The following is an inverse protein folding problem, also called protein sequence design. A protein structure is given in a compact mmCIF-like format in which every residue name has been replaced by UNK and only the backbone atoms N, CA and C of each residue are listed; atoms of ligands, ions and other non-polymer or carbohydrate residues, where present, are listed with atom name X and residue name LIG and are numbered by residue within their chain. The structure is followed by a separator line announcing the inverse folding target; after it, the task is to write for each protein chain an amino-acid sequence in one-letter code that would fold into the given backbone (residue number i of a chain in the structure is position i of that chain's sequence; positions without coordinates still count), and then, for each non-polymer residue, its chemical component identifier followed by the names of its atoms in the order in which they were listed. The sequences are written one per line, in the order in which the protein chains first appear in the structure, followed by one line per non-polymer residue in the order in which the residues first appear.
data_IF_374721969689
#
_entry.id   IF_374721969689
#
_cell.length_a   1.000
_cell.length_b   1.000
_cell.length_c   1.000
_cell.angle_alpha   90.00
_cell.angle_beta   90.00
_cell.angle_gamma   90.00
#
_symmetry.space_group_name_H-M   'P 1'
#
loop_
_entity.id
_entity.type
_entity.pdbx_description
1 polymer ?
#
# COMPACT_ATOMS: atom_id res chain seq x y z
N UNK A 1 -0.15 34.50 8.63
CA UNK A 1 -1.45 33.86 9.32
C UNK A 1 -1.20 32.63 8.53
N UNK A 2 -1.19 31.07 8.58
CA UNK A 2 -0.98 30.28 7.35
C UNK A 2 -2.79 30.39 7.02
N UNK A 3 -2.95 30.37 5.92
CA UNK A 3 -3.76 30.08 5.34
C UNK A 3 -4.01 28.48 4.44
N UNK A 4 -4.36 27.75 5.25
CA UNK A 4 -4.56 26.14 4.77
C UNK A 4 -6.38 26.71 4.19
N UNK A 5 -6.35 25.67 3.36
CA UNK A 5 -7.78 25.59 2.60
C UNK A 5 -7.82 24.04 3.02
N UNK A 6 -9.12 23.58 3.63
CA UNK A 6 -9.72 22.05 3.61
C UNK A 6 -10.00 21.59 2.37
N UNK A 7 -10.25 22.18 1.14
CA UNK A 7 -10.13 21.96 -0.12
C UNK A 7 -8.98 21.32 -0.62
N UNK A 8 -7.87 22.39 -0.79
CA UNK A 8 -6.99 22.44 -1.09
C UNK A 8 -6.16 20.94 -0.54
N UNK A 9 -5.98 21.02 0.63
CA UNK A 9 -5.58 19.56 1.87
C UNK A 9 -6.00 18.57 0.97
N UNK A 10 -7.44 18.83 1.30
CA UNK A 10 -8.18 17.07 0.34
C UNK A 10 -7.54 16.95 -1.22
N UNK A 11 -7.56 17.76 -1.94
CA UNK A 11 -7.18 17.35 -3.32
C UNK A 11 -6.14 16.86 -3.45
N UNK A 12 -4.65 18.38 -2.77
CA UNK A 12 -3.60 17.18 -2.45
C UNK A 12 -3.28 15.86 -1.88
N UNK A 13 -3.35 15.69 -1.15
CA UNK A 13 -3.43 14.18 0.21
C UNK A 13 -4.61 13.29 -1.23
N UNK A 14 -5.39 13.68 -1.79
CA UNK A 14 -6.35 12.55 -2.74
C UNK A 14 -5.10 12.43 -3.76
N UNK A 15 -4.44 13.46 -4.61
CA UNK A 15 -3.46 13.01 -5.44
C UNK A 15 -2.50 12.15 -4.35
N UNK A 16 -1.90 12.56 -3.24
CA UNK A 16 -0.96 11.83 -2.87
C UNK A 16 -1.38 10.18 -2.71
N UNK A 17 -2.21 9.84 -2.03
CA UNK A 17 -3.20 8.72 -1.90
C UNK A 17 -2.93 8.12 -3.43
N UNK A 18 -3.53 8.18 -4.54
CA UNK A 18 -3.65 7.96 -6.05
C UNK A 18 -1.96 7.35 -6.14
N UNK A 19 -1.35 8.34 -5.83
CA UNK A 19 0.21 8.01 -6.16
C UNK A 19 0.67 6.52 -5.54
N UNK A 20 0.45 6.66 -4.11
CA UNK A 20 0.92 5.59 -2.97
C UNK A 20 0.12 4.24 -3.72
N UNK A 21 -1.59 4.11 -4.33
CA UNK A 21 -2.15 2.93 -4.73
C UNK A 21 -1.13 2.47 -5.81
N UNK A 22 -0.81 3.24 -7.04
CA UNK A 22 0.35 2.64 -7.83
C UNK A 22 1.24 2.05 -7.48
N UNK A 23 1.96 2.89 -6.08
CA UNK A 23 3.08 2.08 -5.48
C UNK A 23 2.79 0.63 -4.98
N UNK A 24 1.76 0.47 -4.64
CA UNK A 24 0.79 -0.98 -4.16
C UNK A 24 0.81 -1.85 -5.11
N UNK A 25 0.46 -1.07 -6.22
CA UNK A 25 0.19 -1.86 -7.61
C UNK A 25 1.22 -2.23 -8.48
N UNK A 26 2.90 -1.82 -8.03
CA UNK A 26 4.11 -1.77 -8.42
C UNK A 26 4.42 -3.15 -7.78
N UNK A 27 4.54 -2.95 -6.03
CA UNK A 27 5.17 -4.21 -5.62
C UNK A 27 4.40 -5.22 -6.08
N UNK A 28 3.11 -5.29 -5.51
CA UNK A 28 2.48 -6.19 -5.81
C UNK A 28 2.56 -7.31 -7.59
N UNK A 29 3.00 -6.99 -8.21
CA UNK A 29 3.23 -6.85 -9.49
C UNK A 29 4.49 -7.70 -9.37
N UNK A 30 5.41 -7.74 -8.70
CA UNK A 30 7.25 -8.02 -8.18
C UNK A 30 6.57 -9.59 -7.80
N UNK A 31 5.76 -9.75 -7.07
CA UNK A 31 5.60 -10.98 -6.53
C UNK A 31 5.34 -12.30 -7.85
N UNK A 32 5.17 -11.92 -8.94
CA UNK A 32 4.85 -12.83 -10.00
C UNK A 32 6.46 -13.21 -10.67
N UNK A 33 7.32 -12.82 -10.04
CA UNK A 33 8.73 -13.16 -10.23
C UNK A 33 8.83 -14.21 -9.20
N UNK A 34 8.70 -14.24 -7.87
CA UNK A 34 8.96 -15.15 -7.14
C UNK A 34 8.28 -16.27 -7.08
N UNK A 35 7.26 -16.53 -7.54
CA UNK A 35 5.98 -17.28 -8.24
C UNK A 35 6.73 -18.34 -9.36
N UNK A 36 7.42 -17.81 -10.37
CA UNK A 36 8.17 -18.64 -11.57
C UNK A 36 9.41 -18.54 -11.04
N UNK A 37 9.89 -18.26 -10.00
CA UNK A 37 11.51 -18.88 -9.66
C UNK A 37 10.77 -20.20 -8.73
N UNK A 38 10.03 -19.98 -8.11
CA UNK A 38 9.45 -21.68 -7.04
C UNK A 38 8.88 -22.67 -8.16
N UNK A 39 7.61 -22.16 -9.49
CA UNK A 39 7.59 -23.10 -10.48
C UNK A 39 9.01 -23.56 -10.89
N UNK A 40 9.77 -22.86 -11.40
CA UNK A 40 11.30 -23.75 -11.62
C UNK A 40 12.30 -24.48 -10.46
N UNK A 41 11.67 -24.22 -9.21
CA UNK A 41 12.48 -25.17 -8.10
C UNK A 41 11.30 -26.24 -7.82
N UNK A 42 9.86 -25.70 -7.75
CA UNK A 42 9.04 -27.27 -7.77
C UNK A 42 9.06 -28.14 -9.07
N UNK A 43 9.22 -27.86 -10.29
CA UNK A 43 9.54 -28.47 -11.72
C UNK A 43 10.81 -29.58 -11.31
N UNK A 44 11.34 -28.91 -11.00
CA UNK A 44 13.07 -29.87 -10.50
C UNK A 44 12.97 -30.35 -9.45
N UNK A 45 12.39 -30.12 -8.24
CA UNK A 45 11.89 -31.21 -7.08
C UNK A 45 11.07 -32.11 -7.11
N UNK A 46 9.95 -31.99 -8.22
CA UNK A 46 9.05 -32.91 -8.84
C UNK A 46 9.59 -33.92 -9.60
N UNK A 47 10.13 -33.57 -10.25
CA UNK A 47 10.78 -34.65 -11.22
C UNK A 47 11.78 -35.60 -11.27
N UNK A 48 12.11 -35.56 -9.75
CA UNK A 48 13.14 -36.34 -8.81
C UNK A 48 12.34 -37.51 -8.58
N UNK A 49 10.76 -37.27 -8.53
CA UNK A 49 10.07 -38.55 -8.13
C UNK A 49 9.96 -39.62 -9.16
N UNK A 50 10.26 -40.69 -9.01
CA UNK A 50 10.46 -41.97 -9.88
C UNK A 50 8.86 -42.53 -9.79
N UNK A 51 7.92 -41.94 -9.16
CA UNK A 51 6.35 -42.67 -9.37
C UNK A 51 5.74 -41.79 -10.20
N UNK A 52 4.66 -42.64 -11.07
CA UNK A 52 3.76 -42.01 -11.36
C UNK A 52 2.28 -41.54 -10.26
N UNK A 53 2.45 -41.62 -9.31
CA UNK A 53 1.45 -41.59 -8.30
C UNK A 53 1.98 -41.29 -6.74
N UNK A 54 1.50 -39.95 -6.09
CA UNK A 54 2.81 -39.89 -5.25
C UNK A 54 2.71 -41.53 -3.42
N UNK A 55 1.34 -41.81 -3.96
CA UNK A 55 1.39 -43.27 -2.57
C UNK A 55 2.50 -44.31 -3.08
N UNK A 56 2.82 -43.93 -4.02
CA UNK A 56 3.98 -44.85 -4.17
C UNK A 56 5.24 -44.84 -3.40
N UNK A 57 5.51 -43.12 -2.80
CA UNK A 57 6.33 -43.03 -1.43
C UNK A 57 6.40 -43.64 -0.56
N UNK A 58 7.40 -44.45 0.40
CA UNK A 58 7.36 -44.37 1.95
C UNK A 58 6.94 -43.56 2.38
N UNK A 59 6.17 -43.32 3.52
CA UNK A 59 6.24 -42.07 4.87
C UNK A 59 7.33 -41.85 4.84
N UNK A 60 8.63 -42.27 5.41
CA UNK A 60 9.83 -41.85 4.99
C UNK A 60 10.27 -40.87 3.95
N UNK A 61 10.31 -41.36 2.89
CA UNK A 61 10.46 -41.03 1.35
C UNK A 61 9.38 -38.86 1.24
N UNK A 62 8.26 -39.74 1.73
CA UNK A 62 6.85 -38.27 1.81
C UNK A 62 7.75 -37.17 2.56
N UNK A 63 8.29 -37.64 3.68
CA UNK A 63 8.69 -36.72 4.91
C UNK A 63 9.94 -36.19 4.61
N UNK A 64 10.76 -36.84 3.63
CA UNK A 64 12.01 -36.09 3.07
C UNK A 64 11.87 -35.26 2.24
N UNK A 65 10.73 -35.52 1.27
CA UNK A 65 10.36 -34.51 -0.40
C UNK A 65 10.08 -33.61 0.88
N UNK A 66 8.70 -33.43 1.97
CA UNK A 66 8.19 -32.36 2.69
C UNK A 66 9.30 -31.15 2.81
N UNK A 67 10.50 -31.68 3.34
CA UNK A 67 11.49 -31.28 4.35
C UNK A 67 12.37 -30.37 2.57
N UNK A 68 12.86 -30.81 1.68
CA UNK A 68 13.41 -30.45 0.49
C UNK A 68 12.48 -29.17 0.25
N UNK A 69 11.29 -29.38 -0.17
CA UNK A 69 9.86 -28.91 -0.04
C UNK A 69 9.68 -27.45 0.43
N UNK A 70 9.95 -27.87 1.57
CA UNK A 70 9.92 -26.42 2.44
C UNK A 70 11.40 -25.86 2.59
N UNK A 71 12.55 -26.28 2.25
CA UNK A 71 13.89 -25.63 2.07
C UNK A 71 13.43 -24.71 1.28
N UNK A 72 13.47 -24.79 -0.37
CA UNK A 72 13.06 -24.57 -1.30
C UNK A 72 12.09 -23.41 -1.05
N UNK A 73 11.04 -23.34 -0.67
CA UNK A 73 9.81 -22.43 -0.26
C UNK A 73 9.90 -21.55 0.65
N UNK A 74 11.28 -21.73 1.97
CA UNK A 74 11.56 -21.00 2.79
C UNK A 74 12.69 -20.12 2.38
N UNK A 75 13.76 -20.44 1.47
CA UNK A 75 14.83 -19.72 0.52
C UNK A 75 14.17 -18.82 -0.39
N UNK A 76 12.98 -19.08 -1.00
CA UNK A 76 12.76 -18.19 -1.98
C UNK A 76 12.06 -16.78 -1.13
N UNK A 77 10.94 -17.74 -0.20
CA UNK A 77 10.22 -16.38 0.31
C UNK A 77 10.63 -15.24 1.35
N UNK A 78 11.64 -16.11 2.10
CA UNK A 78 13.04 -15.30 2.85
C UNK A 78 13.41 -14.55 2.08
N UNK A 79 13.72 -14.45 0.92
CA UNK A 79 14.35 -13.57 0.01
C UNK A 79 13.57 -12.83 -0.11
N UNK A 80 11.81 -13.25 -0.41
CA UNK A 80 11.10 -11.77 -1.02
C UNK A 80 10.71 -11.29 -0.29
N UNK A 81 10.51 -12.06 1.83
CA UNK A 81 10.28 -10.75 2.28
C UNK A 81 10.97 -9.89 3.51
N UNK A 82 12.27 -10.31 2.82
CA UNK A 82 13.52 -9.59 3.32
C UNK A 82 13.47 -8.02 2.56
N UNK A 83 13.32 -8.66 0.80
CA UNK A 83 13.43 -7.30 0.11
C UNK A 83 11.83 -6.51 0.21
N UNK A 84 10.59 -7.29 0.18
CA UNK A 84 9.63 -6.52 0.87
C UNK A 84 9.76 -5.80 1.86
N UNK A 85 10.82 -5.54 2.85
CA UNK A 85 10.93 -4.84 4.54
C UNK A 85 11.64 -3.89 3.86
N UNK A 86 12.56 -4.13 2.90
CA UNK A 86 13.84 -2.97 2.51
C UNK A 86 12.77 -1.88 1.33
N UNK A 87 12.33 -2.17 0.95
CA UNK A 87 11.58 -1.68 -0.03
C UNK A 87 9.69 -0.47 0.75
N UNK A 88 9.29 -1.34 2.04
CA UNK A 88 9.00 -0.86 2.55
C UNK A 88 9.45 0.38 3.56
N UNK A 89 10.77 -0.24 3.32
CA UNK A 89 11.32 0.98 4.22
C UNK A 89 11.89 2.45 3.49
N UNK A 90 12.12 2.20 2.23
CA UNK A 90 12.55 3.04 0.88
C UNK A 90 11.42 3.66 0.97
N UNK A 91 10.16 3.22 0.85
CA UNK A 91 9.11 3.71 1.05
C UNK A 91 8.46 4.83 1.87
N UNK A 92 8.78 4.40 2.90
CA UNK A 92 8.24 5.11 4.22
C UNK A 92 9.76 6.50 4.04
N UNK A 93 10.69 6.55 3.54
CA UNK A 93 11.68 7.50 3.80
C UNK A 93 11.09 8.39 2.56
N UNK A 94 10.71 7.76 1.05
CA UNK A 94 9.80 8.94 0.31
C UNK A 94 8.85 9.16 0.06
N UNK A 95 7.71 8.98 1.38
CA UNK A 95 6.64 9.60 2.03
C UNK A 95 6.81 10.30 2.69
N UNK A 96 7.87 10.24 3.39
CA UNK A 96 8.47 11.20 4.54
C UNK A 96 8.64 12.61 3.76
N UNK A 97 9.52 12.14 2.65
CA UNK A 97 9.59 13.26 2.10
C UNK A 97 9.22 14.08 1.29
N UNK A 98 7.90 13.26 0.74
CA UNK A 98 6.64 13.91 -0.07
C UNK A 98 5.93 14.54 0.82
N UNK A 99 5.63 14.04 1.95
CA UNK A 99 4.56 14.49 3.21
C UNK A 99 5.14 15.83 3.19
N UNK A 100 6.47 15.92 3.88
CA UNK A 100 6.57 17.14 4.19
C UNK A 100 7.27 18.33 3.67
N UNK A 101 7.51 18.05 2.16
CA UNK A 101 7.01 19.05 1.11
C UNK A 101 5.90 19.38 0.67
N UNK A 102 4.63 18.63 0.69
CA UNK A 102 3.09 18.50 0.56
C UNK A 102 3.00 20.14 1.86
N UNK A 103 3.04 19.62 2.85
CA UNK A 103 3.14 20.35 4.12
C UNK A 103 3.00 21.61 4.27
N UNK A 104 4.53 21.99 4.19
CA UNK A 104 5.32 22.92 4.23
C UNK A 104 5.22 23.80 2.71
N UNK A 105 4.50 23.23 1.45
CA UNK A 105 4.12 23.87 0.37
C UNK A 105 2.72 24.80 0.43
N UNK A 106 1.85 24.03 1.35
CA UNK A 106 0.76 24.07 1.19
C UNK A 106 0.18 25.14 2.12
N UNK A 107 1.46 25.79 3.24
CA UNK A 107 1.55 27.01 4.07
C UNK A 107 1.50 28.22 3.30
N UNK A 108 1.97 28.26 2.19
CA UNK A 108 2.20 29.57 1.09
C UNK A 108 0.95 29.81 0.88
N UNK A 109 0.84 31.63 0.88
CA UNK A 109 -0.67 32.15 0.46
C UNK A 109 -1.00 31.55 -1.24
N UNK A 110 -1.85 31.96 -1.21
CA UNK A 110 -2.92 31.70 -2.66
C UNK A 110 -2.23 33.18 -2.94
N UNK A 111 -1.51 32.58 -4.86
CA UNK A 111 -1.04 33.31 -5.59
C UNK A 111 0.44 34.02 -5.19
N UNK A 112 0.95 33.50 -4.62
CA UNK A 112 2.28 33.30 -4.62
C UNK A 112 3.22 32.20 -5.22
N UNK A 113 4.39 31.97 -5.47
CA UNK A 113 4.94 30.95 -6.19
C UNK A 113 4.90 29.76 -5.78
N UNK A 114 3.49 28.88 -6.94
CA UNK A 114 3.69 27.57 -6.70
C UNK A 114 4.33 26.38 -6.56
N UNK A 115 5.61 26.50 -6.94
CA UNK A 115 6.62 25.60 -6.73
C UNK A 115 6.63 25.02 -5.41
N UNK A 116 7.08 23.64 -5.44
CA UNK A 116 7.21 23.35 -4.04
C UNK A 116 8.02 23.79 -3.67
N UNK A 117 8.70 23.59 -2.19
CA UNK A 117 9.47 23.96 -1.85
C UNK A 117 10.82 23.19 -1.53
N UNK A 118 11.67 23.66 -1.04
CA UNK A 118 13.19 22.36 -1.21
C UNK A 118 12.90 21.74 -0.08
N UNK A 119 13.62 20.54 0.01
CA UNK A 119 13.50 20.00 1.27
C UNK A 119 14.26 20.19 2.49
N UNK A 120 15.07 21.26 2.71
CA UNK A 120 15.89 22.29 3.17
C UNK A 120 14.45 23.03 4.53
N UNK A 121 13.93 24.05 3.05
CA UNK A 121 12.80 24.60 3.69
C UNK A 121 11.97 23.81 4.20
N UNK A 122 11.28 22.76 3.24
CA UNK A 122 10.10 21.51 4.22
C UNK A 122 10.94 21.06 5.73
N UNK A 123 12.31 20.89 5.93
CA UNK A 123 12.54 20.48 7.29
C UNK A 123 12.70 21.97 8.23
N UNK A 124 13.15 22.69 8.00
CA UNK A 124 12.85 24.11 8.67
C UNK A 124 11.37 24.26 8.65
N UNK A 125 10.62 24.55 7.97
CA UNK A 125 8.80 24.35 8.71
C UNK A 125 8.74 23.55 9.12
N UNK A 126 8.85 22.11 9.40
CA UNK A 126 8.63 21.28 10.48
C UNK A 126 8.86 21.75 11.28
N UNK A 127 10.39 22.07 11.38
CA UNK A 127 10.97 22.26 12.91
C UNK A 127 10.34 23.80 13.94
N UNK A 128 10.40 24.60 12.62
CA UNK A 128 9.31 25.46 13.18
C UNK A 128 8.10 25.77 13.67
N UNK A 129 7.26 24.10 13.28
CA UNK A 129 5.99 24.11 13.76
C UNK A 129 6.18 23.49 15.03
N UNK A 130 7.07 22.63 14.83
CA UNK A 130 7.01 21.89 16.10
C UNK A 130 7.89 22.52 17.22
N UNK A 131 8.59 23.67 17.34
CA UNK A 131 8.59 24.30 18.06
C UNK A 131 8.08 25.45 19.06
N UNK A 132 6.47 25.81 17.50
CA UNK A 132 6.26 26.62 18.13
C UNK A 132 4.51 26.07 18.58
N UNK A 133 4.44 24.42 18.76
CA UNK A 133 3.41 23.72 19.66
C UNK A 133 2.11 24.04 18.87
N UNK A 134 2.21 24.39 17.21
CA UNK A 134 0.80 24.30 16.67
C UNK A 134 -0.21 23.46 16.52
N UNK A 135 0.74 21.84 17.06
CA UNK A 135 -0.38 20.94 16.24
C UNK A 135 -0.25 20.15 17.75
N UNK A 136 -1.05 18.70 17.81
CA UNK A 136 -1.04 17.73 18.82
C UNK A 136 0.34 16.76 19.05
N UNK A 137 0.79 16.81 20.08
CA UNK A 137 2.27 16.51 20.15
C UNK A 137 2.01 14.92 20.87
N UNK A 138 1.18 14.10 20.06
CA UNK A 138 0.75 12.52 20.36
C UNK A 138 1.76 11.54 19.29
N UNK A 139 2.76 12.11 19.00
CA UNK A 139 3.74 10.71 18.64
C UNK A 139 4.67 11.66 18.99
N UNK A 140 6.09 10.63 19.30
CA UNK A 140 6.93 10.92 19.75
C UNK A 140 7.42 12.22 18.95
N UNK A 141 7.10 12.89 18.53
CA UNK A 141 7.91 14.02 17.11
C UNK A 141 9.28 14.14 16.99
N UNK A 142 10.29 13.18 18.25
CA UNK A 142 11.77 13.63 18.33
C UNK A 142 11.81 12.15 17.56
N UNK A 143 11.17 11.13 16.77
CA UNK A 143 11.09 10.62 16.05
C UNK A 143 11.16 10.87 14.26
N UNK A 144 10.50 11.70 14.10
CA UNK A 144 10.20 12.17 13.17
C UNK A 144 11.36 13.10 12.49
N UNK A 145 11.69 14.34 13.69
CA UNK A 145 12.67 14.69 13.95
C UNK A 145 14.11 14.10 13.23
N UNK A 146 14.51 12.87 13.79
CA UNK A 146 15.57 11.98 13.88
C UNK A 146 15.51 11.16 12.80
N UNK A 147 14.52 11.45 11.64
CA UNK A 147 14.06 11.07 10.22
C UNK A 147 14.69 12.11 9.28
N UNK A 148 14.46 13.52 9.33
CA UNK A 148 14.57 15.03 8.93
C UNK A 148 16.34 14.56 8.41
N UNK A 149 15.90 15.46 6.68
CA UNK A 149 17.96 15.85 6.71
C UNK A 149 18.76 14.18 6.72
N UNK A 150 18.44 13.04 6.32
CA UNK A 150 19.21 11.70 6.26
C UNK A 150 19.55 10.97 7.12
N UNK A 151 18.78 11.69 8.51
CA UNK A 151 18.93 11.43 9.73
C UNK A 151 18.82 9.80 9.86
N UNK A 152 18.81 9.14 11.10
CA UNK A 152 18.48 7.65 11.71
C UNK A 152 17.11 7.41 11.60
N UNK A 153 16.37 7.09 10.34
CA UNK A 153 15.06 6.55 10.14
C UNK A 153 14.48 5.43 10.85
N UNK A 154 15.11 4.89 11.23
CA UNK A 154 14.86 3.25 12.43
C UNK A 154 14.37 3.46 13.50
N UNK A 155 14.44 4.66 14.12
CA UNK A 155 13.75 4.93 15.47
C UNK A 155 11.88 5.09 14.73
N UNK A 156 11.91 5.85 13.37
CA UNK A 156 10.80 5.77 12.85
C UNK A 156 10.16 4.42 12.44
N UNK A 157 11.17 3.82 11.95
CA UNK A 157 10.59 2.52 11.15
C UNK A 157 10.05 1.50 12.17
N UNK A 158 11.08 1.37 13.48
CA UNK A 158 10.92 0.80 14.72
C UNK A 158 9.02 1.10 15.53
N UNK A 159 8.79 2.18 15.55
CA UNK A 159 7.58 2.55 15.42
C UNK A 159 6.69 2.23 14.91
N UNK A 160 6.78 2.20 13.51
CA UNK A 160 5.88 2.21 12.60
C UNK A 160 5.68 0.13 12.53
N UNK A 161 6.67 -0.36 12.43
CA UNK A 161 7.03 -1.70 12.84
C UNK A 161 6.08 -2.85 14.45
N UNK A 162 6.30 -1.63 15.10
CA UNK A 162 5.62 -2.03 16.72
C UNK A 162 3.95 -1.49 16.22
N UNK A 163 3.57 -0.43 15.77
CA UNK A 163 1.90 0.07 15.92
C UNK A 163 1.48 -1.58 15.49
N UNK A 164 0.54 -1.81 15.84
CA UNK A 164 -0.62 -2.83 15.33
C UNK A 164 -1.44 -2.05 14.22
N UNK A 165 -1.75 -3.00 13.11
CA UNK A 165 -1.86 -2.96 11.57
C UNK A 165 -3.46 -2.79 11.99
N UNK A 166 -4.22 -1.58 12.03
CA UNK A 166 -5.66 -1.59 12.41
C UNK A 166 -6.94 -2.78 11.70
N UNK A 167 -6.40 -2.83 10.72
CA UNK A 167 -7.12 -3.85 9.59
C UNK A 167 -7.08 -5.45 10.38
N UNK A 168 -6.62 -5.70 11.06
CA UNK A 168 -5.76 -6.95 11.46
C UNK A 168 -5.49 -7.01 12.88
N UNK A 169 -4.98 -6.29 13.45
CA UNK A 169 -4.71 -6.13 15.29
C UNK A 169 -2.98 -6.60 14.91
N UNK A 170 -2.30 -7.47 13.86
CA UNK A 170 -0.86 -7.83 13.95
C UNK A 170 -0.07 -7.17 13.70
N UNK A 171 0.72 -7.01 14.34
CA UNK A 171 2.37 -6.04 13.92
C UNK A 171 3.08 -6.34 12.43
N UNK A 172 3.60 -5.29 11.58
CA UNK A 172 3.68 -5.14 10.17
C UNK A 172 5.09 -6.40 10.09
N UNK A 173 5.95 -6.79 10.66
CA UNK A 173 6.82 -7.75 10.16
C UNK A 173 6.39 -9.25 10.62
N UNK A 174 5.13 -9.70 11.57
CA UNK A 174 4.53 -10.56 12.19
C UNK A 174 3.64 -10.89 11.01
N UNK A 175 2.87 -9.87 10.10
CA UNK A 175 2.13 -9.61 9.77
C UNK A 175 2.64 -10.42 8.03
N UNK A 176 3.80 -9.88 7.59
CA UNK A 176 4.59 -10.28 6.26
C UNK A 176 5.03 -11.56 6.56
N UNK A 177 5.46 -11.52 8.07
CA UNK A 177 6.07 -13.33 8.10
C UNK A 177 4.69 -14.50 7.93
N UNK A 178 3.77 -14.20 8.34
CA UNK A 178 2.55 -14.91 8.64
C UNK A 178 2.43 -15.60 6.62
N UNK A 179 2.77 -14.54 6.69
CA UNK A 179 1.58 -14.78 4.90
C UNK A 179 2.77 -15.92 4.52
N UNK A 180 4.27 -15.46 4.22
CA UNK A 180 5.34 -16.68 3.71
C UNK A 180 5.23 -18.19 4.79
N UNK A 181 4.68 -18.30 6.11
CA UNK A 181 4.62 -19.33 6.78
C UNK A 181 3.19 -19.71 6.02
N UNK A 182 1.98 -18.91 6.20
CA UNK A 182 0.50 -19.48 5.36
C UNK A 182 0.68 -20.27 4.34
N UNK A 183 1.76 -19.44 3.13
CA UNK A 183 1.89 -19.43 1.44
C UNK A 183 2.38 -21.16 1.41
N UNK A 184 3.59 -21.40 2.38
CA UNK A 184 3.92 -22.57 2.40
C UNK A 184 3.39 -23.57 2.52
N UNK A 185 2.57 -23.15 4.07
CA UNK A 185 1.51 -24.75 4.23
C UNK A 185 0.62 -24.84 3.38
N UNK A 186 0.29 -23.72 2.82
CA UNK A 186 -0.74 -24.23 1.36
C UNK A 186 0.09 -25.37 0.59
N UNK A 187 1.15 -24.46 0.17
CA UNK A 187 1.47 -25.97 -0.66
C UNK A 187 1.85 -27.41 -0.04
N UNK A 188 2.53 -27.58 1.33
CA UNK A 188 2.66 -28.57 1.62
C UNK A 188 0.92 -29.28 1.74
N UNK A 189 0.07 -28.98 2.34
CA UNK A 189 -1.09 -29.77 2.43
C UNK A 189 -1.90 -30.08 1.08
N UNK A 190 -1.23 -29.35 0.10
CA UNK A 190 -1.40 -30.00 -2.01
C UNK A 190 -0.82 -31.38 -1.57
N UNK A 191 0.10 -31.08 -1.36
CA UNK A 191 0.74 -32.34 -1.59
C UNK A 191 0.86 -33.66 -0.79
N UNK A 192 0.46 -33.54 0.52
CA UNK A 192 0.28 -34.61 2.16
C UNK A 192 -1.35 -35.08 1.36
N UNK A 193 -2.03 -34.04 0.77
CA UNK A 193 -3.10 -34.60 0.18
C UNK A 193 -3.41 -35.40 -1.28
N UNK A 194 -2.81 -35.02 -1.65
CA UNK A 194 -2.37 -35.74 -3.06
C UNK A 194 -1.79 -36.85 -2.64
N UNK A 195 -0.96 -37.24 -1.81
CA UNK A 195 -0.40 -38.55 -1.45
C UNK A 195 -1.68 -39.08 -0.68
N UNK A 196 -2.26 -38.56 -0.18
CA UNK A 196 -3.57 -39.72 0.68
C UNK A 196 -4.60 -39.62 0.01
N UNK A 197 -4.86 -38.94 -1.22
CA UNK A 197 -5.76 -39.74 -2.73
C UNK A 197 -5.02 -39.91 -3.61
N UNK A 198 -3.81 -40.27 -3.25
CA UNK A 198 -3.17 -41.62 -4.55
C UNK A 198 -2.83 -40.91 -6.07
N UNK A 199 -2.99 -39.03 -5.45
CA UNK A 199 -3.12 -38.66 -7.12
C UNK A 199 -1.74 -38.72 -7.66
N UNK A 200 -1.93 -38.27 -8.79
CA UNK A 200 -0.48 -38.27 -9.79
C UNK A 200 0.62 -37.13 -9.42
N UNK A 201 1.90 -37.24 -9.72
CA UNK A 201 2.86 -36.92 -9.50
C UNK A 201 2.56 -35.13 -10.27
N UNK A 202 2.28 -35.69 -11.66
CA UNK A 202 1.35 -34.17 -12.40
C UNK A 202 0.45 -33.63 -11.85
N UNK A 203 -0.70 -34.27 -11.71
CA UNK A 203 -1.85 -33.74 -11.04
C UNK A 203 -1.77 -32.61 -9.81
N UNK A 204 -0.65 -33.16 -8.87
CA UNK A 204 -0.35 -32.62 -7.82
C UNK A 204 0.38 -31.02 -7.98
N UNK A 205 1.51 -31.27 -8.89
CA UNK A 205 1.97 -30.18 -9.58
C UNK A 205 1.28 -29.28 -10.48
N UNK A 206 -0.15 -29.23 -11.30
CA UNK A 206 -1.02 -28.59 -11.83
C UNK A 206 -1.56 -27.84 -10.65
N UNK A 207 -2.27 -29.00 -9.52
CA UNK A 207 -2.99 -27.86 -8.48
C UNK A 207 -1.94 -26.79 -7.90
N UNK A 208 -0.92 -27.06 -7.85
CA UNK A 208 0.22 -26.15 -6.98
C UNK A 208 0.09 -24.55 -8.29
N UNK A 209 0.57 -25.25 -9.03
CA UNK A 209 1.03 -24.60 -10.36
C UNK A 209 0.41 -23.52 -11.03
N UNK A 210 -0.78 -24.36 -11.33
CA UNK A 210 -1.86 -24.07 -12.10
C UNK A 210 -1.38 -25.09 -13.81
N UNK A 211 -1.91 -24.91 -14.54
CA UNK A 211 -2.49 -25.37 -16.23
C UNK A 211 -1.80 -24.06 -17.14
N UNK A 212 -1.24 -24.72 -17.92
CA UNK A 212 -0.70 -23.74 -19.29
C UNK A 212 -2.55 -23.06 -20.35
N UNK A 213 -3.57 -24.15 -20.08
CA UNK A 213 -4.65 -23.91 -20.71
C UNK A 213 -5.14 -22.58 -19.88
N UNK A 214 -5.64 -22.35 -18.35
CA UNK A 214 -6.05 -21.23 -17.67
C UNK A 214 -5.10 -20.02 -17.21
N UNK A 215 -3.88 -20.14 -18.43
CA UNK A 215 -2.90 -19.30 -18.15
C UNK A 215 -2.05 -19.51 -16.53
N UNK A 216 -2.21 -20.54 -16.18
CA UNK A 216 -1.86 -20.64 -14.72
C UNK A 216 -2.50 -19.92 -13.51
N UNK A 217 -3.93 -19.49 -14.11
CA UNK A 217 -4.86 -19.42 -13.10
C UNK A 217 -5.36 -19.70 -12.40
N UNK A 218 -5.46 -21.41 -12.27
CA UNK A 218 -6.36 -22.11 -12.21
C UNK A 218 -5.57 -23.07 -10.87
N UNK A 219 -3.96 -22.81 -10.30
CA UNK A 219 -3.64 -23.51 -9.13
C UNK A 219 -3.65 -22.72 -8.07
N UNK A 220 -2.68 -23.35 -7.08
CA UNK A 220 -2.61 -22.36 -5.63
C UNK A 220 -1.85 -21.13 -5.82
N UNK A 221 -1.04 -21.12 -6.61
CA UNK A 221 0.19 -20.27 -7.19
C UNK A 221 -0.77 -18.79 -7.29
N UNK A 222 -1.94 -18.62 -7.75
CA UNK A 222 -2.98 -17.45 -8.27
C UNK A 222 -3.39 -17.29 -7.09
N UNK A 223 -3.81 -17.89 -5.97
CA UNK A 223 -4.22 -17.50 -4.68
C UNK A 223 -3.02 -17.07 -4.17
N UNK A 224 -2.29 -17.36 -3.94
CA UNK A 224 -0.86 -17.23 -3.35
C UNK A 224 -0.53 -15.66 -3.27
N UNK A 225 -0.73 -15.60 -4.93
CA UNK A 225 -0.16 -14.32 -5.68
C UNK A 225 -1.56 -12.87 -5.33
N UNK A 226 -2.54 -13.45 -4.99
CA UNK A 226 -3.85 -12.59 -4.58
C UNK A 226 -3.60 -12.51 -3.01
N UNK A 227 -2.86 -13.14 -2.53
CA UNK A 227 -2.57 -13.22 -1.23
C UNK A 227 -1.10 -11.92 -0.60
N UNK A 228 -0.45 -12.35 -1.91
CA UNK A 228 0.69 -11.36 -1.52
C UNK A 228 0.37 -10.17 -2.26
N UNK A 229 0.01 -9.98 -2.69
CA UNK A 229 -0.75 -8.47 -3.21
C UNK A 229 -1.72 -7.56 -1.80
N UNK A 230 -2.16 -8.70 -1.62
CA UNK A 230 -3.51 -7.86 -0.13
C UNK A 230 -2.39 -7.44 0.57
N UNK A 231 -1.36 -8.41 1.07
CA UNK A 231 -0.29 -8.29 2.04
C UNK A 231 0.62 -6.88 1.66
N UNK A 232 1.07 -6.96 0.73
CA UNK A 232 1.69 -5.58 0.27
C UNK A 232 1.03 -4.63 -0.10
N UNK A 233 -0.14 -4.37 -0.52
CA UNK A 233 -0.93 -3.42 -0.21
C UNK A 233 -1.49 -2.90 1.60
N UNK A 234 -1.74 -3.36 2.15
CA UNK A 234 -2.20 -3.20 3.24
C UNK A 234 -0.84 -2.76 4.14
N UNK A 235 0.23 -3.63 3.78
CA UNK A 235 1.47 -3.22 4.30
C UNK A 235 1.91 -1.82 4.04
N UNK A 236 1.94 -1.17 3.38
CA UNK A 236 2.12 0.15 2.38
C UNK A 236 1.02 0.94 2.71
N UNK A 237 -0.22 0.95 2.39
CA UNK A 237 -1.40 1.64 3.42
C UNK A 237 -0.95 1.87 4.92
N UNK A 238 -0.19 0.77 5.60
CA UNK A 238 0.01 1.08 7.40
C UNK A 238 1.03 2.04 7.34
N UNK A 239 1.97 1.53 6.70
CA UNK A 239 3.17 2.68 6.87
C UNK A 239 2.80 4.58 6.14
N UNK A 240 2.15 4.81 5.03
CA UNK A 240 2.06 5.74 4.51
C UNK A 240 1.14 6.51 6.05
N UNK A 241 -0.04 5.92 6.61
CA UNK A 241 -0.92 6.02 7.42
C UNK A 241 -0.26 6.42 8.56
N UNK A 242 0.49 5.88 9.11
CA UNK A 242 1.51 6.35 10.45
C UNK A 242 2.51 7.54 9.80
N UNK A 243 2.56 7.27 9.01
CA UNK A 243 3.63 8.80 8.38
C UNK A 243 2.82 10.06 8.30
N UNK A 244 2.00 10.00 7.68
CA UNK A 244 1.28 11.08 7.27
C UNK A 244 0.24 11.47 8.25
N UNK A 245 -0.02 10.77 9.26
CA UNK A 245 -0.67 11.28 10.82
C UNK A 245 0.79 11.74 11.61
N UNK A 246 1.81 11.46 11.53
CA UNK A 246 2.57 11.78 12.10
C UNK A 246 3.23 13.19 11.98
N UNK A 247 3.66 13.29 10.72
CA UNK A 247 3.86 14.67 10.06
C UNK A 247 2.91 15.34 10.08
N UNK A 248 1.66 15.24 10.09
CA UNK A 248 0.30 16.48 9.65
C UNK A 248 0.09 16.89 11.24
N UNK A 249 0.44 16.04 12.17
CA UNK A 249 -0.23 16.09 13.58
C UNK A 249 0.62 16.70 14.45
N UNK A 250 1.81 17.94 13.39
CA UNK A 250 2.62 18.74 13.99
C UNK A 250 2.16 20.18 13.74
N UNK A 251 1.15 20.32 12.33
CA UNK A 251 0.40 21.40 12.22
C UNK A 251 -1.19 21.56 12.59
N UNK A 252 -1.84 20.07 12.92
CA UNK A 252 -3.27 20.03 12.93
C UNK A 252 -3.36 19.12 14.23
N UNK A 253 -4.13 19.23 15.22
CA UNK A 253 -4.86 18.78 16.09
C UNK A 253 -6.07 17.81 15.52
N UNK A 254 -6.64 18.05 14.33
CA UNK A 254 -7.48 17.06 14.10
C UNK A 254 -7.54 16.76 12.48
N UNK A 255 -8.26 15.70 12.41
CA UNK A 255 -8.22 15.18 10.85
C UNK A 255 -9.92 14.91 10.49
N UNK A 256 -9.96 14.66 9.27
CA UNK A 256 -11.16 13.99 8.90
C UNK A 256 -10.95 12.46 8.16
N UNK A 257 -11.46 11.15 8.14
CA UNK A 257 -11.84 10.41 7.58
C UNK A 257 -11.80 10.56 6.42
N UNK A 258 -11.20 10.17 4.96
CA UNK A 258 -11.93 10.24 3.62
C UNK A 258 -11.71 8.89 2.99
N UNK A 259 -12.75 8.43 2.60
CA UNK A 259 -12.92 7.14 2.12
C UNK A 259 -13.05 7.37 1.07
N UNK A 260 -12.30 6.66 -0.36
CA UNK A 260 -12.93 6.32 -1.84
C UNK A 260 -13.75 5.80 -2.00
N UNK A 261 -15.87 6.69 -2.32
CA UNK A 261 -16.67 6.33 -2.16
C UNK A 261 -16.95 5.56 -3.81
N UNK A 262 -16.49 4.37 -4.00
CA UNK A 262 -16.68 3.51 -5.29
C UNK A 262 -17.92 1.78 -4.73
N UNK A 263 -17.61 1.20 -6.18
CA UNK A 263 -18.54 0.14 -5.60
C UNK A 263 -17.74 -1.20 -5.12
N UNK A 264 -16.72 -1.00 -4.94
CA UNK A 264 -15.55 -1.43 -3.84
C UNK A 264 -15.51 -1.26 -2.26
N UNK A 265 -16.14 0.23 -2.05
CA UNK A 265 -15.67 0.66 -0.72
C UNK A 265 -16.64 -0.17 0.41
N UNK A 266 -15.90 -1.25 1.59
CA UNK A 266 -16.43 -1.53 2.28
C UNK A 266 -17.48 -0.21 3.21
N UNK A 267 -18.55 -1.16 4.37
CA UNK A 267 -19.32 -0.29 5.24
C UNK A 267 -18.61 0.45 6.50
N UNK A 268 -17.32 -0.44 7.06
CA UNK A 268 -16.55 0.15 7.81
C UNK A 268 -15.86 1.89 7.47
N UNK A 269 -15.39 1.82 5.96
CA UNK A 269 -14.85 2.77 5.26
C UNK A 269 -16.21 3.78 5.01
N UNK A 270 -17.23 3.29 4.52
CA UNK A 270 -18.62 4.46 4.64
C UNK A 270 -18.69 4.84 5.50
N UNK A 271 -18.98 3.98 6.82
CA UNK A 271 -19.34 4.61 8.16
C UNK A 271 -18.34 5.26 8.34
N UNK A 272 -17.08 5.42 8.22
CA UNK A 272 -16.42 6.35 8.92
C UNK A 272 -16.19 7.70 8.04
N UNK A 273 -16.00 7.51 6.60
CA UNK A 273 -16.62 8.99 5.85
C UNK A 273 -16.56 10.11 6.07
N UNK A 274 -15.75 10.74 6.29
CA UNK A 274 -16.55 12.21 6.88
C UNK A 274 -16.27 12.74 8.35
N UNK A 275 -16.09 11.62 9.32
CA UNK A 275 -16.04 11.68 10.40
C UNK A 275 -14.65 12.19 11.05
N UNK A 276 -14.74 13.42 11.87
CA UNK A 276 -13.58 13.97 12.24
C UNK A 276 -13.49 13.20 14.11
N UNK A 277 -11.72 13.11 14.26
CA UNK A 277 -11.33 12.87 15.02
C UNK A 277 -9.71 13.73 15.35
N UNK A 278 -9.63 13.07 17.01
CA UNK A 278 -7.87 13.85 17.21
C UNK A 278 -6.68 13.01 16.41
N UNK A 279 -5.85 13.39 15.85
CA UNK A 279 -4.46 12.84 16.23
C UNK A 279 -3.61 12.02 17.13
N UNK A 280 -3.65 10.98 17.20
CA UNK A 280 -3.55 9.81 18.28
C UNK A 280 -4.65 9.64 19.58
N UNK A 281 -5.57 9.82 18.74
CA UNK A 281 -7.02 9.05 19.96
C UNK A 281 -7.67 8.49 18.57
N UNK A 282 -7.67 8.57 17.32
CA UNK A 282 -9.09 8.47 16.25
C UNK A 282 -8.20 7.12 15.63
N UNK A 283 -9.19 6.34 14.80
CA UNK A 283 -8.49 5.22 14.08
C UNK A 283 -7.85 5.72 12.71
N UNK A 284 -6.46 5.60 12.48
CA UNK A 284 -5.94 5.25 11.11
C UNK A 284 -5.94 4.10 10.38
N UNK A 285 -6.06 4.73 8.54
CA UNK A 285 -6.06 3.50 7.70
C UNK A 285 -4.86 2.39 7.93
N UNK A 286 -4.81 1.05 7.50
CA UNK A 286 -5.84 0.78 6.78
C UNK A 286 -7.00 -0.06 7.95
N UNK A 287 -8.47 0.48 7.64
CA UNK A 287 -9.42 -0.36 8.25
C UNK A 287 -9.53 -1.89 8.12
N UNK A 288 -9.30 -2.28 6.99
CA UNK A 288 -9.18 -3.42 6.24
C UNK A 288 -8.50 -4.25 5.44
N UNK A 289 -7.87 -5.24 5.44
CA UNK A 289 -7.34 -5.78 4.10
C UNK A 289 -7.78 -5.11 2.76
N UNK A 290 -6.29 -4.33 1.98
CA UNK A 290 -6.76 -3.78 0.85
C UNK A 290 -7.54 -2.14 1.31
N UNK A 291 -7.32 -1.55 2.25
CA UNK A 291 -7.69 -0.41 2.64
C UNK A 291 -6.95 0.94 1.29
N UNK A 292 -8.07 1.75 0.69
CA UNK A 292 -7.65 3.08 0.33
C UNK A 292 -7.91 4.16 0.80
N UNK A 293 -8.88 4.18 1.87
CA UNK A 293 -9.02 5.15 3.04
C UNK A 293 -7.62 5.84 3.14
N UNK A 294 -7.83 7.58 3.64
CA UNK A 294 -6.91 8.12 3.50
C UNK A 294 -6.87 9.42 4.97
N UNK A 295 -6.29 9.89 5.87
CA UNK A 295 -6.80 10.95 6.75
C UNK A 295 -6.66 12.37 6.22
N UNK A 296 -7.42 13.21 5.86
CA UNK A 296 -7.02 14.69 5.63
C UNK A 296 -7.73 15.58 6.91
N UNK A 297 -6.25 16.55 6.91
CA UNK A 297 -6.70 17.60 8.85
C UNK A 297 -7.52 18.41 8.16
N UNK A 298 -7.86 18.98 9.20
CA UNK A 298 -9.10 19.67 9.14
C UNK A 298 -8.63 21.42 10.04
N UNK A 299 -8.93 22.09 9.04
CA UNK A 299 -8.29 23.62 9.23
C UNK A 299 -9.79 23.89 10.23
N UNK A 300 -9.36 24.40 11.08
CA UNK A 300 -10.42 25.18 12.22
C UNK A 300 -10.67 26.51 11.87
N UNK A 301 -12.36 26.75 11.58
CA UNK A 301 -12.82 27.66 10.76
C UNK A 301 -12.77 27.34 9.74
N UNK A 302 -12.33 26.95 8.40
CA UNK A 302 -12.68 26.47 7.54
C UNK A 302 -14.09 25.82 7.44
N UNK A 303 -14.99 25.85 6.69
CA UNK A 303 -16.33 25.61 6.43
C UNK A 303 -16.49 24.65 4.67
N UNK A 304 -15.46 24.62 4.03
CA UNK A 304 -15.32 24.62 2.68
C UNK A 304 -15.59 23.08 2.63
N UNK A 305 -16.56 22.20 1.46
CA UNK A 305 -16.77 21.19 1.97
C UNK A 305 -16.13 20.34 0.73
N UNK A 306 -15.05 19.40 0.84
CA UNK A 306 -14.44 18.63 0.02
C UNK A 306 -15.38 17.83 -1.00
N UNK A 307 -15.28 17.68 -2.36
CA UNK A 307 -16.28 16.76 -3.39
C UNK A 307 -16.80 15.38 -2.74
N UNK A 308 -18.41 15.28 -2.68
CA UNK A 308 -19.07 13.90 -2.23
C UNK A 308 -18.39 13.10 -2.93
N UNK A 309 -17.86 12.82 -3.98
CA UNK A 309 -17.47 11.36 -4.76
C UNK A 309 -15.86 11.61 -5.51
N UNK A 310 -15.56 10.58 -5.84
CA UNK A 310 -15.00 10.72 -6.24
C UNK A 310 -14.47 10.86 -7.82
N UNK A 311 -15.76 10.73 -8.67
CA UNK A 311 -16.31 11.33 -9.85
C UNK A 311 -16.29 12.69 -10.07
N UNK A 312 -16.93 13.28 -8.70
CA UNK A 312 -16.90 15.06 -8.54
C UNK A 312 -15.76 15.62 -8.29
N UNK A 313 -15.01 14.63 -7.96
CA UNK A 313 -13.75 15.32 -7.45
C UNK A 313 -12.91 15.35 -8.80
N UNK A 314 -12.78 14.12 -9.04
CA UNK A 314 -11.96 13.86 -10.66
C UNK A 314 -12.59 15.14 -11.40
N UNK A 315 -13.63 15.12 -11.52
CA UNK A 315 -14.07 16.33 -12.48
C UNK A 315 -13.32 17.93 -12.40
N UNK A 316 -12.80 18.31 -10.88
CA UNK A 316 -12.45 19.34 -10.60
C UNK A 316 -11.53 19.49 -10.92
N UNK A 317 -10.38 18.01 -11.00
CA UNK A 317 -8.48 18.47 -11.07
C UNK A 317 -8.76 19.24 -12.90
N UNK A 318 -7.41 19.68 -12.33
CA UNK A 318 -6.52 20.19 -13.97
C UNK A 318 -6.39 19.17 -14.92
N UNK A 319 -6.79 19.39 -16.39
CA UNK A 319 -6.79 18.51 -17.11
C UNK A 319 -5.14 17.82 -16.95
N UNK A 320 -4.28 18.17 -17.02
CA UNK A 320 -2.87 17.03 -16.85
C UNK A 320 -2.95 16.24 -15.64
N UNK A 321 -3.13 16.70 -14.45
CA UNK A 321 -3.91 15.54 -13.46
C UNK A 321 -4.97 14.64 -13.79
N UNK A 322 -5.65 15.06 -14.63
CA UNK A 322 -6.97 14.20 -14.90
C UNK A 322 -6.13 12.91 -16.34
N UNK A 323 -5.37 13.70 -17.09
CA UNK A 323 -4.71 12.83 -17.89
C UNK A 323 -3.48 11.93 -17.62
N UNK A 324 -2.69 12.08 -16.06
CA UNK A 324 -2.04 11.32 -15.75
C UNK A 324 -2.55 10.29 -15.01
N UNK A 325 -3.51 10.42 -14.29
CA UNK A 325 -4.11 9.70 -13.39
C UNK A 325 -4.89 9.09 -14.40
N UNK A 326 -6.13 8.82 -15.08
CA UNK A 326 -6.66 8.05 -15.98
C UNK A 326 -6.24 7.47 -17.07
N UNK A 327 -5.19 8.24 -17.41
CA UNK A 327 -4.92 7.98 -18.99
C UNK A 327 -5.56 9.38 -20.29
N UNK A 328 -4.81 9.77 -21.29
CA UNK A 328 -5.43 10.24 -22.12
C UNK A 328 -6.62 10.38 -22.73
N UNK A 329 -7.24 8.90 -22.41
CA UNK A 329 -8.38 8.86 -23.59
C UNK A 329 -9.72 8.75 -22.21
N UNK A 330 -9.47 8.03 -21.13
CA UNK A 330 -10.55 8.26 -20.02
C UNK A 330 -10.49 9.47 -19.21
N UNK A 331 -9.69 10.47 -19.36
CA UNK A 331 -9.36 12.03 -19.19
C UNK A 331 -10.44 12.75 -20.29
N UNK A 332 -10.40 12.51 -21.52
CA UNK A 332 -11.08 12.81 -22.87
C UNK A 332 -12.65 12.37 -22.42
N UNK A 333 -13.01 11.11 -22.15
CA UNK A 333 -14.63 10.42 -21.94
C UNK A 333 -15.16 11.01 -21.05
N UNK A 334 -14.22 11.76 -19.63
CA UNK A 334 -14.93 12.37 -18.70
C UNK A 334 -15.36 13.76 -18.50
N UNK A 335 -13.98 14.53 -19.18
CA UNK A 335 -14.45 16.05 -19.92
C UNK A 335 -15.50 15.93 -20.77
N UNK A 336 -15.94 14.98 -21.36
CA UNK A 336 -16.84 15.02 -22.14
C UNK A 336 -17.85 14.75 -21.66
N UNK A 337 -18.22 14.53 -20.51
CA UNK A 337 -19.88 13.95 -19.92
C UNK A 337 -19.80 12.57 -20.06
N UNK A 338 -19.03 11.68 -20.83
CA UNK A 338 -19.17 10.28 -21.57
C UNK A 338 -18.97 9.03 -20.39
N UNK A 339 -18.16 9.67 -19.11
CA UNK A 339 -18.33 8.89 -17.88
C UNK A 339 -19.01 9.57 -16.72
N UNK A 340 -20.51 8.92 -16.50
CA UNK A 340 -21.08 9.26 -15.30
C UNK A 340 -21.06 8.84 -14.04
N UNK A 341 -21.24 9.34 -12.89
CA UNK A 341 -20.75 9.30 -11.35
C UNK A 341 -21.21 7.52 -11.25
N UNK A 342 -22.23 6.99 -11.42
CA UNK A 342 -22.41 5.89 -11.73
C UNK A 342 -21.80 4.61 -12.56
N UNK A 343 -21.02 5.23 -13.31
CA UNK A 343 -20.16 4.79 -14.63
C UNK A 343 -19.01 4.90 -14.17
N UNK A 344 -18.46 6.04 -12.80
CA UNK A 344 -16.95 5.43 -12.62
C UNK A 344 -16.05 4.26 -12.21
N UNK A 345 -15.45 4.05 -13.18
CA UNK A 345 -14.48 3.04 -12.88
C UNK A 345 -14.41 2.58 -11.24
N UNK A 346 -14.72 1.45 -10.66
CA UNK A 346 -13.53 0.82 -9.45
C UNK A 346 -12.26 1.74 -9.42
N UNK A 347 -11.50 2.47 -8.59
CA UNK A 347 -10.42 2.71 -8.47
C UNK A 347 -9.17 1.93 -8.52
N UNK A 348 -9.37 1.50 -9.11
CA UNK A 348 -8.75 -0.57 -9.43
C UNK A 348 -7.59 -0.24 -10.86
N UNK A 349 -8.12 0.81 -11.56
CA UNK A 349 -6.76 1.04 -12.56
C UNK A 349 -6.14 1.86 -12.11
N UNK A 350 -4.86 1.33 -11.49
CA UNK A 350 -3.80 2.07 -11.23
C UNK A 350 -2.52 2.04 -11.90
N UNK A 351 -2.00 2.81 -12.69
CA UNK A 351 -0.75 2.70 -13.22
C UNK A 351 0.49 2.40 -12.45
N UNK A 352 0.91 1.55 -12.36
CA UNK A 352 2.05 1.13 -11.15
C UNK A 352 3.71 2.02 -11.34
N UNK A 353 3.76 2.50 -10.07
CA UNK A 353 4.41 3.83 -9.77
C UNK A 353 6.07 2.86 -8.96
N UNK A 354 7.06 3.60 -9.56
CA UNK A 354 8.08 3.16 -8.29
C UNK A 354 8.30 4.43 -7.37
N UNK A 355 9.03 3.51 -6.56
CA UNK A 355 8.89 4.56 -5.17
C UNK A 355 9.95 6.39 -5.91
N UNK A 356 11.14 5.81 -6.37
CA UNK A 356 11.34 7.37 -7.26
C UNK A 356 10.09 8.10 -7.87
N UNK A 357 9.46 7.21 -8.39
CA UNK A 357 7.99 7.82 -9.88
C UNK A 357 7.51 8.23 -8.69
N UNK A 358 6.64 8.22 -7.43
CA UNK A 358 5.95 8.38 -6.43
C UNK A 358 6.48 9.90 -5.71
N UNK A 359 8.32 10.12 -5.92
CA UNK A 359 8.75 11.05 -5.42
C UNK A 359 8.56 12.15 -6.46
N UNK A 360 9.00 11.82 -7.33
CA UNK A 360 8.26 12.59 -9.08
C UNK A 360 7.22 13.42 -9.05
N UNK A 361 6.12 12.67 -8.55
CA UNK A 361 4.87 13.50 -8.88
C UNK A 361 4.34 14.71 -7.93
N UNK A 362 5.62 15.35 -7.10
CA UNK A 362 5.41 15.94 -6.20
C UNK A 362 4.59 17.22 -7.02
N UNK A 363 5.26 17.39 -8.34
CA UNK A 363 4.44 18.51 -8.47
C UNK A 363 3.10 18.38 -9.18
N UNK A 364 2.35 17.18 -9.21
CA UNK A 364 1.23 16.69 -9.93
C UNK A 364 0.18 16.99 -9.05
N UNK A 365 0.70 16.57 -7.45
CA UNK A 365 0.08 16.39 -6.14
C UNK A 365 -0.42 17.95 -5.76
N UNK A 366 0.80 18.94 -6.05
CA UNK A 366 0.98 20.30 -5.45
C UNK A 366 -0.08 21.21 -6.36
N UNK A 367 -0.33 20.50 -7.76
CA UNK A 367 -1.40 21.48 -8.76
C UNK A 367 -2.30 21.92 -8.22
N UNK A 368 -2.90 22.78 -8.40
CA UNK A 368 -3.99 23.58 -8.26
C UNK A 368 -5.16 23.32 -9.59
#
# INVERSE_FOLDING_TARGET
MRMYNNVRLFDVLTRHQIYVEGVKAQHAREFNNVLRELQVEFNTLFARLRFQTLDGLTKAALRSFLIDLRDVQGRVYNAYTTKLIEQLQEFMRADIRVSKVIFATIQKPEGEDETPVDEDEADAALEDAYDNNEGSNLYPLIWFKSAHNGGDSSKLWSSITNAPIPANGVLLLPFIAGFAASASTSVENIVRKGYANRSSVEAVLAEIVGTKAKNFRDGSFSRINSQAGAVTATAIQHVTSVTQAGIASIFFGRYRWVSVIDNATTEICKGRNGRIFRYGEGPLPPAHIRCRSKTVPVVSGDNSTPPSSYHAWMNSQPSGVQDDIMGAQKASDLRSGKIKAKDMPQFDEVNPLTVEGFVSKLNQILTR
#
